data_IF_744971979367
#
_entry.id   IF_744971979367
#
_cell.length_a   1.000
_cell.length_b   1.000
_cell.length_c   1.000
_cell.angle_alpha   90.00
_cell.angle_beta   90.00
_cell.angle_gamma   90.00
#
_symmetry.space_group_name_H-M   'P 1'
#
loop_
_entity.id
_entity.type
_entity.pdbx_description
1 polymer ?
#
# COMPACT_ATOMS: atom_id res chain seq x y z
N UNK A 1 7.55 -2.88 20.97
CA UNK A 1 7.14 -3.40 20.44
C UNK A 1 6.39 -1.85 19.30
N UNK A 2 6.22 -3.22 18.17
CA UNK A 2 5.83 -2.16 16.65
C UNK A 2 4.54 -2.89 16.52
N UNK A 3 4.01 -1.65 15.79
CA UNK A 3 2.67 -2.31 15.44
C UNK A 3 2.95 -2.74 13.78
N UNK A 4 2.21 -3.83 13.11
CA UNK A 4 2.25 -3.83 11.81
C UNK A 4 1.79 -3.07 10.90
N UNK A 5 2.58 -2.53 10.08
CA UNK A 5 2.11 -1.44 9.36
C UNK A 5 2.28 -1.72 7.67
N UNK A 6 1.64 -1.50 7.12
CA UNK A 6 1.13 -1.79 5.84
C UNK A 6 1.11 -0.46 4.71
N UNK A 7 1.76 0.18 3.82
CA UNK A 7 1.90 1.17 3.19
C UNK A 7 1.56 0.64 1.50
N UNK A 8 0.07 1.65 1.21
CA UNK A 8 -0.22 1.14 -0.26
C UNK A 8 0.36 2.41 -0.83
N UNK A 9 0.62 2.03 -1.85
CA UNK A 9 1.29 3.01 -2.82
C UNK A 9 1.27 2.83 -4.17
N UNK A 10 1.63 3.74 -5.12
CA UNK A 10 1.82 3.57 -6.55
C UNK A 10 2.55 4.46 -6.96
N UNK A 11 3.39 5.64 -5.82
CA UNK A 11 4.05 7.07 -6.75
C UNK A 11 5.22 6.96 -6.41
N UNK A 12 5.81 7.93 -6.86
CA UNK A 12 7.12 8.47 -6.02
C UNK A 12 6.98 8.99 -4.65
N UNK A 13 5.67 9.54 -4.15
CA UNK A 13 5.59 9.95 -2.96
C UNK A 13 5.11 9.00 -2.15
N UNK A 14 5.09 7.99 -2.79
CA UNK A 14 4.48 6.17 -1.65
C UNK A 14 6.08 6.19 -1.61
N UNK A 15 7.32 6.31 -2.17
CA UNK A 15 8.20 6.08 -1.55
C UNK A 15 8.88 6.99 -0.49
N UNK A 16 8.80 8.31 -1.02
CA UNK A 16 9.01 9.17 0.12
C UNK A 16 8.87 8.40 2.05
N UNK A 17 7.01 8.28 1.62
CA UNK A 17 6.66 8.47 3.27
C UNK A 17 6.78 6.81 3.50
N UNK A 18 7.34 5.52 2.47
CA UNK A 18 8.00 4.22 3.01
C UNK A 18 9.37 4.52 3.69
N UNK A 19 9.81 5.45 2.99
CA UNK A 19 11.69 6.01 3.80
C UNK A 19 11.15 6.35 4.86
N UNK A 20 10.41 7.38 4.96
CA UNK A 20 10.49 8.25 6.03
C UNK A 20 10.10 7.53 7.29
N UNK A 21 8.94 6.54 7.09
CA UNK A 21 8.01 5.80 8.31
C UNK A 21 9.07 4.65 8.57
N UNK A 22 10.01 3.93 7.32
CA UNK A 22 10.99 3.05 7.99
C UNK A 22 12.13 3.58 8.70
N UNK A 23 12.93 4.57 8.12
CA UNK A 23 13.97 5.57 8.92
C UNK A 23 13.96 6.26 10.07
N UNK A 24 12.66 6.81 10.26
CA UNK A 24 12.21 7.87 11.06
C UNK A 24 10.95 7.21 12.68
N UNK A 25 10.44 6.58 12.13
CA UNK A 25 9.69 5.76 13.11
C UNK A 25 9.74 4.57 13.28
N UNK A 26 9.32 3.78 12.61
CA UNK A 26 9.20 1.97 12.76
C UNK A 26 9.37 1.60 11.43
N UNK A 27 9.78 0.08 11.09
CA UNK A 27 9.66 -0.98 10.33
C UNK A 27 8.71 -1.16 9.78
N UNK A 28 8.56 -1.10 8.56
CA UNK A 28 7.33 -1.23 7.60
C UNK A 28 7.01 -2.60 7.06
N UNK A 29 5.96 -3.31 7.32
CA UNK A 29 5.91 -4.49 7.34
C UNK A 29 5.83 -4.86 5.98
N UNK A 30 4.78 -4.34 5.81
CA UNK A 30 4.47 -4.89 3.98
C UNK A 30 4.28 -3.33 3.11
N UNK A 31 4.74 -3.47 1.81
CA UNK A 31 4.11 -2.31 0.28
C UNK A 31 3.17 -3.25 -0.48
N UNK A 32 2.02 -2.75 -0.26
CA UNK A 32 0.77 -3.31 -1.26
C UNK A 32 1.37 -2.27 -2.48
N UNK A 33 1.22 -2.27 -3.99
CA UNK A 33 1.19 -1.65 -4.82
C UNK A 33 0.31 -2.38 -6.05
N UNK A 34 0.13 -1.62 -7.28
CA UNK A 34 -0.13 -2.19 -8.30
C UNK A 34 0.69 -2.56 -9.24
N UNK A 35 0.27 -3.82 -10.37
CA UNK A 35 0.89 -4.24 -11.64
C UNK A 35 1.30 -3.23 -12.49
N UNK A 36 2.55 -3.07 -13.18
CA UNK A 36 2.93 -2.26 -14.23
C UNK A 36 1.45 -2.72 -15.26
N UNK A 37 1.38 -3.82 -15.50
CA UNK A 37 -0.32 -3.96 -16.25
C UNK A 37 -1.27 -3.18 -15.76
N UNK A 38 -1.80 -3.43 -14.44
CA UNK A 38 -2.82 -2.61 -13.73
C UNK A 38 -2.24 -1.17 -14.38
N UNK A 39 -1.33 -0.64 -14.31
CA UNK A 39 -0.72 1.18 -14.21
C UNK A 39 -1.76 1.55 -15.65
N UNK A 40 -0.87 0.53 -16.79
CA UNK A 40 -0.94 0.81 -18.20
C UNK A 40 -2.81 0.81 -18.45
N UNK A 41 -3.17 0.04 -17.58
CA UNK A 41 -5.01 0.00 -18.15
C UNK A 41 -5.73 1.33 -17.34
N UNK A 42 -5.09 1.40 -16.16
CA UNK A 42 -5.94 2.56 -15.02
C UNK A 42 -5.14 4.04 -15.79
N UNK A 43 -4.26 4.12 -16.52
CA UNK A 43 -3.94 5.46 -16.86
C UNK A 43 -3.25 6.05 -15.31
N UNK A 44 -2.17 5.46 -14.80
CA UNK A 44 -1.81 5.98 -13.28
C UNK A 44 -1.33 7.42 -13.31
N UNK A 45 -1.18 8.41 -12.99
CA UNK A 45 -0.25 9.48 -13.31
C UNK A 45 0.94 9.39 -12.26
N UNK A 46 2.44 9.36 -12.56
CA UNK A 46 3.26 9.67 -11.25
C UNK A 46 3.15 8.34 -10.94
N UNK A 47 2.76 6.92 -11.41
CA UNK A 47 3.43 5.87 -11.30
C UNK A 47 4.95 5.34 -11.00
N UNK A 48 5.04 4.72 -10.06
CA UNK A 48 6.41 4.27 -9.79
C UNK A 48 6.26 3.10 -9.56
N UNK A 49 7.05 2.12 -9.76
CA UNK A 49 7.70 0.48 -9.43
C UNK A 49 8.16 1.01 -8.05
N UNK A 50 7.59 0.15 -7.31
CA UNK A 50 8.04 0.09 -5.70
C UNK A 50 8.83 -1.44 -5.01
N UNK A 51 9.05 -2.14 -6.48
CA UNK A 51 9.62 -3.37 -5.64
C UNK A 51 11.02 -3.36 -5.59
N UNK A 52 11.33 -2.32 -5.31
CA UNK A 52 13.25 -2.16 -5.42
C UNK A 52 13.04 -1.80 -3.98
N UNK A 53 12.24 -1.49 -2.72
CA UNK A 53 12.15 -1.26 -1.41
C UNK A 53 12.37 -2.69 -0.67
N UNK A 54 12.58 -3.97 -1.75
CA UNK A 54 12.78 -5.12 -0.87
C UNK A 54 14.28 -5.38 -0.83
N UNK A 55 14.54 -4.78 -1.86
CA UNK A 55 16.22 -4.87 -2.31
C UNK A 55 16.88 -3.88 -1.16
N UNK A 56 16.45 -2.46 -0.94
CA UNK A 56 16.91 -2.05 -0.53
C UNK A 56 16.57 -1.70 1.12
N UNK A 57 15.56 -1.92 1.53
CA UNK A 57 15.12 -2.00 3.04
C UNK A 57 14.69 -3.55 3.61
N UNK A 58 14.53 -4.56 2.39
CA UNK A 58 13.90 -5.76 3.02
C UNK A 58 12.33 -5.96 3.15
N UNK A 59 11.64 -5.04 2.94
CA UNK A 59 10.14 -4.78 2.65
C UNK A 59 9.69 -5.64 1.91
N UNK A 60 8.82 -6.65 1.93
CA UNK A 60 7.98 -7.33 1.33
C UNK A 60 7.26 -6.30 0.19
N UNK A 61 6.99 -6.40 -1.13
CA UNK A 61 6.18 -5.60 -1.92
C UNK A 61 5.34 -6.86 -2.20
N UNK A 62 3.97 -6.15 -2.57
CA UNK A 62 2.90 -7.25 -2.67
C UNK A 62 2.43 -6.65 -3.96
N UNK A 63 1.92 -6.36 -5.72
CA UNK A 63 1.83 -6.30 -6.73
C UNK A 63 0.74 -6.94 -6.77
N UNK A 64 -0.57 -6.08 -6.93
CA UNK A 64 -1.93 -6.40 -7.01
C UNK A 64 -2.32 -6.19 -8.28
N UNK A 65 -2.82 -7.22 -8.79
CA UNK A 65 -3.21 -6.77 -10.29
C UNK A 65 -4.76 -6.82 -10.68
N UNK A 66 -5.36 -6.00 -9.66
CA UNK A 66 -6.63 -4.91 -9.45
C UNK A 66 -6.47 -3.43 -8.93
N UNK A 67 -6.57 -2.28 -9.36
CA UNK A 67 -6.18 -1.39 -8.77
C UNK A 67 -7.60 -1.13 -7.30
N UNK A 68 -8.22 -2.17 -7.52
CA UNK A 68 -9.71 -2.16 -6.61
C UNK A 68 -9.53 -2.84 -5.20
N UNK A 69 -8.25 -3.99 -5.60
CA UNK A 69 -7.68 -4.76 -4.76
C UNK A 69 -8.77 -5.69 -4.81
N UNK A 70 -9.43 -6.42 -5.87
CA UNK A 70 -10.53 -7.06 -6.27
C UNK A 70 -9.86 -8.82 -6.60
N UNK A 71 -8.85 -8.45 -7.16
CA UNK A 71 -7.55 -9.63 -8.23
C UNK A 71 -7.82 -11.09 -6.49
N UNK A 72 -8.01 -11.89 -7.01
CA UNK A 72 -8.11 -13.28 -6.54
C UNK A 72 -6.57 -13.41 -5.15
N UNK A 73 -5.70 -13.18 -6.16
CA UNK A 73 -4.52 -12.96 -5.52
C UNK A 73 -4.27 -12.26 -4.51
N UNK A 74 -4.47 -11.14 -4.37
CA UNK A 74 -4.53 -10.25 -3.40
C UNK A 74 -5.53 -10.60 -2.52
N UNK A 75 -6.91 -11.22 -2.32
CA UNK A 75 -7.72 -11.32 -1.70
C UNK A 75 -7.29 -12.90 -0.73
N UNK A 76 -6.43 -13.82 -1.32
CA UNK A 76 -6.24 -14.38 -0.38
C UNK A 76 -4.89 -14.22 0.09
N UNK A 77 -4.14 -13.46 -0.24
CA UNK A 77 -2.86 -12.87 0.30
C UNK A 77 -3.55 -12.30 1.81
N UNK A 78 -4.17 -11.09 1.54
CA UNK A 78 -5.22 -10.29 2.73
C UNK A 78 -5.77 -11.39 3.76
N UNK A 79 -6.13 -12.56 3.19
CA UNK A 79 -6.69 -13.09 4.03
C UNK A 79 -6.12 -14.11 5.27
N UNK A 80 -4.55 -14.32 4.44
CA UNK A 80 -3.88 -15.55 5.29
C UNK A 80 -2.94 -14.61 6.53
N UNK A 81 -3.36 -13.32 6.58
CA UNK A 81 -2.39 -12.24 7.11
C UNK A 81 -3.35 -11.52 7.91
N UNK A 82 -2.44 -10.94 9.04
CA UNK A 82 -3.42 -10.16 10.16
C UNK A 82 -2.20 -8.83 9.94
N UNK A 83 -2.93 -7.66 9.82
CA UNK A 83 -2.94 -6.15 10.06
C UNK A 83 -3.30 -5.14 10.67
N UNK A 84 -2.15 -4.49 11.27
CA UNK A 84 -2.76 -3.22 12.21
C UNK A 84 -3.16 -1.97 11.64
N UNK A 85 -1.99 -1.10 10.92
CA UNK A 85 -1.99 -0.30 10.47
C UNK A 85 -1.72 0.10 8.98
N UNK A 86 -2.61 0.79 7.72
CA UNK A 86 -2.70 0.74 7.02
C UNK A 86 -2.18 2.29 6.51
N UNK A 87 -1.20 2.70 6.25
CA UNK A 87 -0.92 3.85 5.41
C UNK A 87 -0.89 4.05 3.92
N UNK A 88 -2.31 4.98 3.53
CA UNK A 88 -2.04 5.23 2.31
C UNK A 88 -1.57 6.91 1.24
N UNK A 89 -0.80 6.74 0.77
CA UNK A 89 0.01 7.31 0.25
C UNK A 89 -0.03 7.27 -1.40
N UNK A 90 -0.47 8.25 -2.30
CA UNK A 90 -0.48 8.12 -3.68
C UNK A 90 -1.38 7.14 -4.29
N UNK A 91 -2.82 6.75 -3.60
CA UNK A 91 -3.40 5.62 -4.08
C UNK A 91 -4.63 6.56 -4.67
N UNK A 92 -5.03 6.04 -5.52
CA UNK A 92 -5.81 7.20 -5.95
C UNK A 92 -7.50 6.68 -6.12
N UNK A 93 -7.78 5.32 -5.74
CA UNK A 93 -8.62 4.10 -6.09
C UNK A 93 -9.06 3.86 -4.15
N UNK A 94 -10.51 4.16 -4.16
CA UNK A 94 -11.53 3.36 -2.67
C UNK A 94 -10.48 2.14 -2.42
N UNK A 95 -9.82 2.34 -1.09
CA UNK A 95 -9.89 0.92 -0.64
C UNK A 95 -11.33 0.29 -0.30
N UNK A 96 -11.99 -0.81 -0.44
CA UNK A 96 -13.04 -1.58 -0.46
C UNK A 96 -13.24 -1.80 1.43
N UNK A 97 -14.42 -2.04 1.95
CA UNK A 97 -14.61 -2.14 3.07
C UNK A 97 -14.00 -3.08 4.00
N UNK A 98 -14.26 -4.27 3.13
CA UNK A 98 -13.39 -5.75 3.47
C UNK A 98 -12.08 -5.46 3.57
N UNK A 99 -11.55 -5.00 2.95
CA UNK A 99 -9.94 -4.69 3.15
C UNK A 99 -10.05 -3.58 4.12
N UNK A 100 -10.37 -2.67 4.55
CA UNK A 100 -10.16 -1.86 5.60
C UNK A 100 -10.51 -2.69 7.08
N UNK A 101 -11.48 -3.59 6.73
CA UNK A 101 -11.83 -4.71 8.14
C UNK A 101 -10.73 -5.46 8.50
N UNK A 102 -9.04 -5.44 7.65
CA UNK A 102 -8.83 -6.25 8.00
C UNK A 102 -7.38 -5.54 8.75
N UNK A 103 -7.67 -4.40 8.93
CA UNK A 103 -6.35 -3.14 9.83
C UNK A 103 -7.44 -3.24 11.17
N UNK A 104 -6.56 -3.49 12.21
CA UNK A 104 -7.01 -3.56 13.51
C UNK A 104 -7.84 -1.89 13.69
N UNK A 105 -6.66 -0.92 13.55
CA UNK A 105 -6.23 0.45 14.02
C UNK A 105 -7.25 0.64 12.56
N UNK A 106 -7.07 0.74 11.51
CA UNK A 106 -7.55 1.25 10.11
C UNK A 106 -6.50 1.50 9.08
N UNK A 107 -7.08 1.99 7.78
CA UNK A 107 -6.26 3.22 6.96
C UNK A 107 -6.14 4.03 7.31
N UNK A 108 -5.04 5.09 7.04
CA UNK A 108 -5.24 6.34 7.38
C UNK A 108 -4.65 6.89 5.62
N UNK A 109 -5.29 7.65 4.83
CA UNK A 109 -4.81 8.21 3.96
C UNK A 109 -4.26 9.80 3.94
N UNK A 110 -3.36 10.16 3.08
CA UNK A 110 -2.22 11.33 2.77
C UNK A 110 -3.33 11.79 1.20
N UNK A 111 -3.62 12.84 1.21
CA UNK A 111 -3.54 13.40 -0.21
C UNK A 111 -3.90 14.91 -0.33
N UNK A 112 -3.73 16.03 -1.20
CA UNK A 112 -4.20 17.33 -1.38
C UNK A 112 -5.42 17.30 -0.90
N UNK A 113 -6.45 16.62 -1.15
CA UNK A 113 -8.24 16.35 -1.32
C UNK A 113 -8.40 15.76 0.18
N UNK A 114 -9.35 16.25 0.63
CA UNK A 114 -9.91 15.71 1.57
C UNK A 114 -10.14 14.45 1.32
N UNK A 115 -9.96 13.31 1.42
CA UNK A 115 -10.69 12.62 0.25
C UNK A 115 -11.35 11.34 1.33
N UNK A 116 -10.13 10.64 2.08
CA UNK A 116 -11.23 9.83 2.63
C UNK A 116 -10.32 9.62 3.85
N UNK A 117 -10.82 10.36 4.93
CA UNK A 117 -10.74 10.34 6.34
C UNK A 117 -11.97 10.27 6.87
#
# INVERSE_FOLDING_TARGET
MHYKVVVFGVKDTSENIVSFIQEEICPVDLVITISPEVTKKNQVSGYKGLSFLTEKYGIPVHEADSYFLTDDKTRKFLAENEFEIGVCMGWQRLIPSDVLDKFEYGIYGFHGNAGYL
#
